data_IF_706017562484
#
_entry.id   IF_706017562484
#
_cell.length_a   1.000
_cell.length_b   1.000
_cell.length_c   1.000
_cell.angle_alpha   90.00
_cell.angle_beta   90.00
_cell.angle_gamma   90.00
#
_symmetry.space_group_name_H-M   'P 1'
#
loop_
_entity.id
_entity.type
_entity.pdbx_description
1 polymer ?
#
# COMPACT_ATOMS: atom_id res chain seq x y z
N UNK A 1 -23.36 41.82 -49.43
CA UNK A 1 -22.68 43.12 -49.91
C UNK A 1 -22.19 44.14 -48.67
N UNK A 2 -21.07 44.38 -48.88
CA UNK A 2 -19.89 45.19 -47.93
C UNK A 2 -20.16 44.38 -46.91
N UNK A 3 -18.70 44.20 -46.20
CA UNK A 3 -17.28 44.11 -46.57
C UNK A 3 -16.47 44.36 -45.48
N UNK A 4 -15.38 43.44 -45.09
CA UNK A 4 -14.19 43.09 -44.74
C UNK A 4 -13.78 44.17 -44.10
N UNK A 5 -13.13 44.35 -42.71
CA UNK A 5 -12.08 44.45 -41.88
C UNK A 5 -11.36 43.39 -40.54
N UNK A 6 -10.48 42.17 -40.95
CA UNK A 6 -9.63 42.09 -40.31
C UNK A 6 -8.48 42.81 -39.56
N UNK A 7 -8.36 42.42 -38.53
CA UNK A 7 -7.19 43.20 -38.04
C UNK A 7 -6.52 41.77 -37.12
N UNK A 8 -5.35 41.48 -37.35
CA UNK A 8 -4.28 40.27 -37.14
C UNK A 8 -3.79 41.34 -36.08
N UNK A 9 -3.57 41.09 -34.33
CA UNK A 9 -2.71 41.11 -33.40
C UNK A 9 -1.25 40.79 -33.39
N UNK A 10 -0.21 41.19 -33.93
CA UNK A 10 1.46 40.38 -34.03
C UNK A 10 1.34 40.07 -32.40
N UNK A 11 2.26 39.03 -33.12
CA UNK A 11 3.43 37.92 -32.09
C UNK A 11 4.44 39.29 -31.93
N UNK A 12 4.48 39.71 -30.54
CA UNK A 12 5.99 40.23 -29.43
C UNK A 12 7.28 38.85 -29.17
N UNK A 13 8.24 39.10 -29.89
CA UNK A 13 9.17 38.20 -30.00
C UNK A 13 9.93 39.18 -28.99
N UNK A 14 10.55 38.53 -27.81
CA UNK A 14 11.29 39.05 -27.02
C UNK A 14 12.52 38.54 -26.59
N UNK A 15 13.41 39.44 -27.12
CA UNK A 15 14.74 38.86 -27.42
C UNK A 15 15.14 38.95 -25.83
N UNK A 16 15.60 37.34 -25.92
CA UNK A 16 17.03 38.32 -24.30
C UNK A 16 18.05 37.56 -23.98
N UNK A 17 18.83 38.37 -24.03
CA UNK A 17 20.40 38.54 -24.65
C UNK A 17 20.80 37.13 -23.91
N UNK A 18 21.66 36.24 -24.45
CA UNK A 18 22.55 35.47 -24.30
C UNK A 18 23.58 36.03 -23.59
N UNK A 19 24.18 35.90 -22.45
CA UNK A 19 25.38 35.91 -21.30
C UNK A 19 26.76 35.18 -21.70
N UNK A 20 27.60 35.75 -21.91
CA UNK A 20 28.82 34.99 -22.13
C UNK A 20 29.67 33.59 -21.64
N UNK A 21 29.90 32.55 -22.32
CA UNK A 21 30.64 31.37 -21.99
C UNK A 21 31.86 31.93 -21.71
N UNK A 22 31.61 30.90 -20.32
CA UNK A 22 33.42 31.18 -19.42
C UNK A 22 33.57 29.94 -19.53
N UNK A 23 34.93 29.58 -20.47
CA UNK A 23 35.71 28.23 -20.37
C UNK A 23 36.17 28.30 -19.32
N UNK A 24 35.14 27.23 -18.23
CA UNK A 24 36.40 26.23 -17.29
C UNK A 24 37.11 25.68 -18.24
N UNK A 25 38.26 25.27 -17.93
CA UNK A 25 38.75 24.34 -18.24
C UNK A 25 38.71 22.93 -17.60
N UNK A 26 38.52 21.66 -18.60
CA UNK A 26 37.87 20.45 -17.50
C UNK A 26 39.43 19.99 -17.14
N UNK A 27 39.59 20.07 -15.53
CA UNK A 27 40.62 19.11 -15.18
C UNK A 27 40.16 17.71 -15.22
N UNK A 28 40.82 16.92 -15.90
CA UNK A 28 40.61 15.93 -15.94
C UNK A 28 41.20 14.73 -14.16
N UNK A 29 40.09 14.71 -13.96
CA UNK A 29 40.30 14.01 -12.35
C UNK A 29 40.27 12.18 -12.51
N UNK A 30 41.83 12.16 -11.71
CA UNK A 30 42.15 10.63 -12.25
C UNK A 30 41.94 9.72 -11.54
N UNK A 31 41.46 8.75 -12.69
CA UNK A 31 41.76 7.17 -12.39
C UNK A 31 40.66 6.20 -11.23
N UNK A 32 40.39 5.68 -11.47
CA UNK A 32 40.25 3.96 -10.84
C UNK A 32 39.53 3.91 -9.42
N UNK A 33 38.27 4.16 -9.54
CA UNK A 33 37.39 3.47 -8.06
C UNK A 33 38.25 1.64 -8.47
N UNK A 34 38.82 1.59 -8.43
CA UNK A 34 39.14 0.26 -7.93
C UNK A 34 38.39 -0.09 -6.26
N UNK A 35 37.94 -1.42 -6.15
CA UNK A 35 36.95 -1.85 -5.10
C UNK A 35 38.18 -2.63 -4.66
N UNK A 36 39.41 -1.95 -3.79
CA UNK A 36 40.28 -2.64 -2.86
C UNK A 36 39.20 -3.46 -1.90
N UNK A 37 39.11 -4.83 -1.99
CA UNK A 37 39.47 -5.57 -1.11
C UNK A 37 39.99 -6.06 -0.25
N UNK A 38 40.22 -4.88 1.34
CA UNK A 38 40.95 -4.66 2.35
C UNK A 38 40.51 -5.90 3.15
N UNK A 39 41.64 -6.98 3.16
CA UNK A 39 41.28 -8.16 3.98
C UNK A 39 42.62 -7.58 5.01
N UNK A 40 41.74 -7.39 6.51
CA UNK A 40 42.13 -7.26 7.65
C UNK A 40 42.00 -8.56 8.29
N UNK A 41 43.37 -8.58 8.97
CA UNK A 41 43.38 -10.49 9.72
C UNK A 41 42.77 -9.76 11.09
N UNK A 42 41.54 -10.09 11.30
CA UNK A 42 40.94 -9.97 12.54
C UNK A 42 42.07 -11.18 13.73
N UNK A 43 42.52 -10.72 14.99
CA UNK A 43 43.16 -11.23 15.46
C UNK A 43 42.25 -12.90 16.23
N UNK A 44 42.22 -13.76 15.82
CA UNK A 44 41.17 -14.77 16.61
C UNK A 44 42.00 -14.65 18.00
N UNK A 45 41.40 -14.24 19.28
CA UNK A 45 42.16 -14.25 20.70
C UNK A 45 41.20 -15.13 20.81
N UNK A 46 41.48 -16.85 21.01
CA UNK A 46 40.97 -18.20 21.77
C UNK A 46 40.34 -17.41 22.87
N UNK A 47 38.94 -17.59 23.45
CA UNK A 47 38.37 -16.89 24.69
C UNK A 47 38.92 -18.73 25.48
N UNK A 48 40.24 -18.10 26.95
CA UNK A 48 39.89 -19.57 27.24
C UNK A 48 39.39 -19.17 28.26
N UNK A 49 38.09 -20.38 28.46
CA UNK A 49 36.89 -19.84 29.74
C UNK A 49 37.91 -20.73 31.12
N UNK A 50 37.84 -19.70 32.01
CA UNK A 50 38.27 -19.83 33.37
C UNK A 50 37.05 -19.17 33.61
N UNK A 51 36.69 -20.10 34.34
CA UNK A 51 35.22 -20.25 35.21
C UNK A 51 35.56 -18.89 36.44
N UNK A 52 34.47 -18.16 36.42
CA UNK A 52 34.20 -17.30 37.70
C UNK A 52 33.00 -17.53 38.05
N UNK A 53 33.05 -17.58 39.54
CA UNK A 53 31.81 -17.71 40.06
C UNK A 53 30.34 -16.76 40.21
N UNK A 54 29.96 -16.32 39.18
CA UNK A 54 29.10 -14.94 38.79
C UNK A 54 27.41 -15.69 39.14
N UNK A 55 26.60 -15.15 39.91
CA UNK A 55 25.38 -15.55 40.31
C UNK A 55 24.47 -15.27 38.58
N UNK A 56 24.31 -16.13 37.77
CA UNK A 56 23.43 -16.35 37.14
C UNK A 56 22.14 -16.43 37.24
N UNK A 57 21.44 -15.49 37.19
CA UNK A 57 20.10 -15.18 37.37
C UNK A 57 19.05 -15.77 36.15
N UNK A 58 19.02 -17.03 36.40
CA UNK A 58 18.22 -17.68 35.25
C UNK A 58 16.68 -16.97 35.08
N UNK A 59 16.15 -16.87 33.63
CA UNK A 59 14.94 -16.55 33.76
C UNK A 59 14.25 -17.52 33.39
N UNK A 60 13.61 -18.35 33.86
CA UNK A 60 12.79 -19.29 33.32
C UNK A 60 11.81 -18.78 32.53
N UNK A 61 11.72 -18.51 31.44
CA UNK A 61 10.68 -18.30 30.42
C UNK A 61 9.77 -19.92 30.88
N UNK A 62 8.49 -19.73 31.89
CA UNK A 62 7.83 -20.79 32.01
C UNK A 62 6.75 -20.43 30.71
N UNK A 63 6.92 -22.00 29.56
CA UNK A 63 5.65 -21.66 28.83
C UNK A 63 4.36 -21.78 29.08
N UNK A 64 3.76 -21.77 30.01
CA UNK A 64 1.87 -21.68 30.16
C UNK A 64 1.57 -22.00 28.98
N UNK A 65 2.30 -23.08 28.11
CA UNK A 65 0.92 -24.22 27.15
C UNK A 65 0.57 -25.28 28.64
N UNK A 66 -1.21 -24.97 28.45
CA UNK A 66 -2.08 -25.84 28.86
C UNK A 66 -2.05 -26.28 27.35
N UNK A 67 -2.09 -27.57 27.44
CA UNK A 67 -2.14 -28.57 26.69
C UNK A 67 -3.40 -28.72 26.23
N UNK A 68 -4.34 -28.04 26.58
CA UNK A 68 -6.34 -28.43 26.48
C UNK A 68 -6.44 -27.46 25.71
N UNK A 69 -6.04 -26.81 25.18
CA UNK A 69 -6.50 -24.96 24.44
C UNK A 69 -5.93 -24.87 22.76
N UNK A 70 -5.22 -25.64 22.25
CA UNK A 70 -4.58 -25.53 21.48
C UNK A 70 -5.17 -25.53 19.79
N UNK A 71 -6.18 -25.51 19.89
CA UNK A 71 -7.08 -25.35 18.48
C UNK A 71 -6.84 -23.83 18.18
N UNK A 72 -6.20 -22.91 17.14
CA UNK A 72 -6.87 -22.22 16.96
C UNK A 72 -8.38 -21.68 15.99
N UNK A 73 -8.93 -20.71 16.24
CA UNK A 73 -10.43 -20.69 16.45
C UNK A 73 -10.32 -21.02 14.47
N UNK A 74 -11.31 -21.70 14.65
CA UNK A 74 -11.89 -22.67 12.92
C UNK A 74 -13.02 -21.18 12.17
N UNK A 75 -13.68 -20.58 13.08
CA UNK A 75 -14.54 -19.45 12.54
C UNK A 75 -13.96 -18.61 10.96
N UNK A 76 -14.88 -18.81 10.33
CA UNK A 76 -14.50 -18.10 9.05
C UNK A 76 -15.28 -16.95 9.66
N UNK A 77 -15.06 -15.08 9.38
CA UNK A 77 -15.95 -14.45 9.68
C UNK A 77 -15.84 -13.47 8.01
N UNK A 78 -16.75 -13.15 7.43
CA UNK A 78 -16.75 -12.57 6.04
C UNK A 78 -17.22 -10.90 6.47
N UNK A 79 -16.23 -10.28 5.94
CA UNK A 79 -15.89 -8.72 6.28
C UNK A 79 -15.61 -8.10 4.27
N UNK A 80 -16.75 -7.69 4.11
CA UNK A 80 -16.90 -6.53 2.84
C UNK A 80 -16.66 -5.46 3.17
N UNK A 81 -15.45 -4.42 2.11
CA UNK A 81 -15.10 -3.16 2.01
C UNK A 81 -14.92 -2.72 0.31
N UNK A 82 -14.94 -1.32 0.41
CA UNK A 82 -14.72 -0.60 -0.80
C UNK A 82 -13.74 0.21 -0.64
N UNK A 83 -12.72 0.24 -1.62
CA UNK A 83 -11.98 0.86 -1.55
C UNK A 83 -11.70 2.02 -2.67
N UNK A 84 -12.05 3.21 -2.84
CA UNK A 84 -12.61 4.27 -3.87
C UNK A 84 -11.32 5.75 -3.47
N UNK A 85 -10.20 5.41 -4.66
CA UNK A 85 -9.86 6.91 -4.78
C UNK A 85 -10.56 8.22 -5.44
N UNK A 86 -10.72 8.96 -4.68
CA UNK A 86 -11.84 10.05 -4.82
C UNK A 86 -10.62 11.03 -5.26
N UNK A 87 -9.44 10.68 -5.90
CA UNK A 87 -8.15 12.31 -6.34
C UNK A 87 -8.50 13.30 -5.68
N UNK A 88 -8.37 12.51 -4.51
CA UNK A 88 -7.85 14.33 -3.40
C UNK A 88 -6.89 13.90 -2.19
N UNK A 89 -6.57 12.55 -2.37
CA UNK A 89 -4.82 12.11 -1.55
C UNK A 89 -3.41 12.18 -2.51
N UNK A 90 -3.03 12.77 -3.59
CA UNK A 90 -2.41 12.78 -4.66
C UNK A 90 -1.79 11.30 -4.47
N UNK A 91 -2.63 10.69 -4.83
CA UNK A 91 -2.61 9.04 -4.50
C UNK A 91 -3.11 8.68 -6.05
N UNK A 92 -2.42 7.49 -6.96
CA UNK A 92 -1.23 7.02 -6.28
C UNK A 92 0.04 7.74 -6.95
N UNK A 93 1.38 7.98 -6.17
CA UNK A 93 2.67 7.85 -6.62
C UNK A 93 3.05 7.33 -7.89
N UNK A 94 3.10 7.35 -8.94
CA UNK A 94 4.11 6.59 -9.89
C UNK A 94 5.41 6.98 -10.26
N UNK A 95 6.26 5.84 -9.81
CA UNK A 95 7.78 6.14 -9.24
C UNK A 95 8.09 5.54 -11.26
N UNK A 96 8.51 5.74 -11.86
CA UNK A 96 9.41 5.47 -13.07
C UNK A 96 11.09 4.63 -12.89
N UNK A 97 10.82 3.69 -11.92
CA UNK A 97 12.36 3.41 -11.75
C UNK A 97 12.98 2.34 -12.31
N UNK A 98 12.15 1.88 -13.30
CA UNK A 98 12.30 0.88 -14.48
C UNK A 98 13.71 1.25 -15.77
N UNK A 99 13.14 2.72 -16.17
CA UNK A 99 14.27 3.32 -16.68
C UNK A 99 13.38 2.65 -17.90
N UNK A 100 12.40 2.15 -18.53
CA UNK A 100 12.14 1.76 -19.70
C UNK A 100 10.67 2.68 -20.11
N UNK A 101 10.72 2.88 -21.46
CA UNK A 101 9.48 2.97 -22.18
C UNK A 101 8.25 3.24 -21.66
N UNK A 102 7.96 1.55 -21.79
CA UNK A 102 6.67 0.93 -21.14
C UNK A 102 7.17 0.53 -19.43
N UNK A 103 6.05 0.29 -18.67
CA UNK A 103 6.09 0.03 -17.35
C UNK A 103 6.79 -1.01 -17.76
N UNK A 104 7.46 -0.87 -16.40
CA UNK A 104 8.48 -2.10 -16.21
C UNK A 104 9.03 -2.51 -14.78
N UNK A 105 9.72 -3.82 -14.26
CA UNK A 105 10.14 -4.65 -13.37
C UNK A 105 10.89 -3.10 -12.45
N UNK A 106 9.87 -3.24 -10.86
CA UNK A 106 10.90 -1.89 -10.42
C UNK A 106 10.19 -0.84 -9.85
N UNK A 107 9.45 -0.62 -11.38
CA UNK A 107 8.98 0.72 -11.16
C UNK A 107 8.10 0.24 -9.66
N UNK A 108 7.49 1.22 -8.81
CA UNK A 108 7.35 1.67 -7.57
C UNK A 108 5.71 2.13 -7.66
N UNK A 109 4.91 2.37 -6.64
CA UNK A 109 3.71 2.65 -6.70
C UNK A 109 3.17 2.89 -5.36
N UNK A 110 3.58 3.77 -4.42
CA UNK A 110 3.03 4.35 -3.11
C UNK A 110 1.51 4.46 -3.75
N UNK A 111 0.59 3.87 -3.04
CA UNK A 111 -0.72 4.30 -2.57
C UNK A 111 -1.90 4.64 -1.13
N UNK A 112 -2.30 5.20 -1.38
CA UNK A 112 -3.14 5.42 -0.32
C UNK A 112 -4.73 6.19 -0.87
N UNK A 113 -5.72 5.43 -0.67
CA UNK A 113 -7.13 5.55 -0.77
C UNK A 113 -8.27 5.38 0.18
N UNK A 114 -9.39 6.02 -0.43
CA UNK A 114 -9.89 5.76 1.25
C UNK A 114 -11.26 4.17 1.69
N UNK A 115 -11.47 3.86 2.57
CA UNK A 115 -11.96 2.81 2.50
C UNK A 115 -13.41 3.19 3.27
N UNK A 116 -14.73 2.46 2.77
CA UNK A 116 -16.09 2.35 3.33
C UNK A 116 -16.71 0.80 3.28
N UNK A 117 -17.99 0.82 4.13
CA UNK A 117 -18.55 -0.27 4.73
C UNK A 117 -18.66 -0.83 2.79
N UNK A 118 -19.65 -2.10 3.23
CA UNK A 118 -20.27 -2.97 2.34
C UNK A 118 -21.39 -2.36 1.82
N UNK A 119 -22.07 -1.63 2.91
CA UNK A 119 -23.36 -0.91 2.52
C UNK A 119 -23.01 0.65 2.00
N UNK A 120 -21.90 0.97 1.93
CA UNK A 120 -21.31 2.39 1.16
C UNK A 120 -21.64 3.42 1.90
N UNK A 121 -22.74 3.28 3.16
CA UNK A 121 -23.12 4.56 3.99
C UNK A 121 -21.98 4.73 4.91
N UNK A 122 -20.98 4.15 5.27
CA UNK A 122 -19.93 4.72 6.36
C UNK A 122 -18.45 4.58 6.17
N UNK A 123 -17.71 6.11 5.94
CA UNK A 123 -16.01 6.07 5.87
C UNK A 123 -15.55 5.04 7.01
N UNK A 124 -14.68 4.04 6.87
CA UNK A 124 -13.70 3.54 7.43
C UNK A 124 -12.87 3.72 8.20
N UNK A 125 -12.17 4.26 6.59
CA UNK A 125 -10.93 4.58 6.54
C UNK A 125 -10.23 4.51 5.60
N UNK A 126 -8.79 4.19 5.77
CA UNK A 126 -7.73 4.23 4.75
C UNK A 126 -7.37 2.83 4.36
N UNK A 127 -6.73 2.79 2.62
CA UNK A 127 -5.59 1.76 2.46
C UNK A 127 -4.66 2.77 2.41
N UNK A 128 -3.01 2.11 3.12
CA UNK A 128 -1.93 2.70 2.52
C UNK A 128 -0.66 1.36 2.81
N UNK A 129 -0.08 1.60 1.88
CA UNK A 129 1.10 0.79 1.13
C UNK A 129 1.82 1.32 -0.49
N UNK A 130 2.43 -0.30 -1.13
CA UNK A 130 3.22 -0.36 -1.49
C UNK A 130 2.92 -1.28 -2.47
N UNK A 131 2.79 -0.62 -3.89
CA UNK A 131 2.68 -2.00 -4.64
C UNK A 131 4.00 -1.47 -5.99
N UNK A 132 4.38 -3.39 -6.34
CA UNK A 132 5.63 -3.51 -7.03
C UNK A 132 5.35 -3.83 -8.34
N UNK A 133 5.92 -3.39 -9.33
CA UNK A 133 5.69 -3.65 -11.04
C UNK A 133 6.40 -4.93 -11.19
N UNK A 134 6.10 -5.98 -11.81
CA UNK A 134 6.87 -7.25 -11.46
C UNK A 134 6.57 -7.32 -13.35
N UNK A 135 5.23 -6.83 -13.92
CA UNK A 135 5.07 -7.52 -15.45
C UNK A 135 4.42 -6.78 -15.74
N UNK A 136 4.83 -5.67 -17.21
CA UNK A 136 4.12 -5.36 -18.08
C UNK A 136 3.52 -6.45 -19.29
N UNK A 137 1.69 -6.70 -19.27
CA UNK A 137 1.38 -7.55 -19.98
C UNK A 137 0.19 -6.80 -21.49
N UNK A 138 1.12 -6.68 -22.44
CA UNK A 138 0.39 -5.88 -23.27
C UNK A 138 -0.79 -6.11 -23.82
N UNK A 139 -0.73 -7.92 -23.81
CA UNK A 139 -1.73 -8.77 -24.56
C UNK A 139 -3.08 -8.57 -24.04
N UNK A 140 -2.97 -8.17 -22.97
CA UNK A 140 -3.99 -8.25 -21.78
C UNK A 140 -4.44 -6.72 -21.11
N UNK A 141 -3.42 -5.64 -21.90
CA UNK A 141 -3.75 -4.05 -21.61
C UNK A 141 -3.67 -3.61 -20.43
N UNK A 142 -2.53 -4.68 -19.35
CA UNK A 142 -2.84 -4.42 -18.21
C UNK A 142 -1.45 -4.75 -17.50
N UNK A 143 -1.30 -4.50 -15.77
CA UNK A 143 -0.03 -4.76 -15.31
C UNK A 143 -0.06 -5.75 -14.31
N UNK A 144 1.04 -6.69 -13.97
CA UNK A 144 1.17 -7.50 -12.48
C UNK A 144 2.02 -6.76 -11.51
N UNK A 145 1.30 -6.47 -10.39
CA UNK A 145 1.96 -6.13 -9.29
C UNK A 145 2.41 -7.43 -7.93
N UNK A 146 3.07 -6.98 -7.25
CA UNK A 146 3.22 -7.51 -5.67
C UNK A 146 2.45 -6.44 -5.15
N UNK A 147 1.76 -5.94 -4.15
CA UNK A 147 1.33 -5.70 -3.59
C UNK A 147 1.56 -5.79 -2.04
N UNK A 148 1.95 -4.85 -0.59
CA UNK A 148 1.70 -4.65 0.77
C UNK A 148 1.16 -3.75 0.91
N UNK A 149 0.39 -3.88 1.86
CA UNK A 149 -0.11 -3.59 2.07
C UNK A 149 -1.52 -3.30 3.65
N UNK A 150 -1.94 -2.35 4.42
CA UNK A 150 -2.94 -2.47 5.50
C UNK A 150 -3.90 -1.67 4.79
N UNK A 151 -5.35 -1.95 5.53
CA UNK A 151 -6.03 -1.67 5.78
C UNK A 151 -6.22 -0.73 7.23
N UNK A 152 -6.89 0.38 7.52
CA UNK A 152 -6.52 0.86 8.79
C UNK A 152 -8.63 1.30 8.84
N UNK A 153 -8.64 1.07 9.59
CA UNK A 153 -10.11 1.14 10.16
C UNK A 153 -10.89 1.88 11.47
N UNK A 154 -10.01 2.87 11.39
CA UNK A 154 -10.00 3.91 12.99
C UNK A 154 -9.56 2.84 13.89
N UNK A 155 -10.97 2.91 15.03
CA UNK A 155 -10.09 2.31 16.52
C UNK A 155 -10.29 1.17 16.39
N UNK A 156 -10.96 0.49 14.89
CA UNK A 156 -11.19 -1.45 14.75
C UNK A 156 -9.50 -1.72 15.33
N UNK A 157 -8.48 -1.40 14.53
CA UNK A 157 -7.55 -1.52 14.00
C UNK A 157 -7.09 -1.46 12.75
N UNK A 158 -6.55 -2.62 12.60
CA UNK A 158 -5.60 -2.69 10.84
C UNK A 158 -5.88 -4.06 10.62
N UNK A 159 -5.93 -4.62 8.92
CA UNK A 159 -5.49 -5.89 8.40
C UNK A 159 -4.89 -5.32 7.49
N UNK A 160 -3.44 -6.14 7.57
CA UNK A 160 -2.64 -6.11 6.35
C UNK A 160 -2.64 -7.56 5.72
N UNK A 161 -2.28 -7.00 4.51
CA UNK A 161 -2.00 -8.10 3.89
C UNK A 161 -0.97 -7.64 2.24
N UNK A 162 -0.50 -8.67 1.82
CA UNK A 162 0.41 -9.36 1.05
C UNK A 162 -0.15 -9.90 -0.44
N UNK A 163 0.24 -9.81 -1.64
CA UNK A 163 -0.41 -10.84 -2.30
C UNK A 163 -0.23 -9.98 -3.74
N UNK A 164 -0.70 -11.06 -5.13
CA UNK A 164 -0.57 -10.11 -6.28
C UNK A 164 -1.48 -9.31 -6.42
N UNK A 165 -1.24 -8.13 -7.05
CA UNK A 165 -2.33 -7.04 -7.76
C UNK A 165 -2.62 -7.34 -9.05
N UNK A 166 -3.51 -7.43 -10.14
CA UNK A 166 -3.42 -7.89 -11.25
C UNK A 166 -4.63 -6.95 -11.80
N UNK A 167 -4.28 -5.40 -12.88
CA UNK A 167 -5.61 -4.69 -13.25
C UNK A 167 -6.45 -5.43 -14.37
N UNK A 168 -6.69 -6.87 -14.41
CA UNK A 168 -7.24 -6.70 -15.50
C UNK A 168 -8.61 -8.10 -14.68
N UNK A 169 -8.28 -8.64 -13.86
CA UNK A 169 -8.66 -10.08 -13.43
C UNK A 169 -8.23 -9.84 -11.66
N UNK A 170 -9.44 -10.39 -10.93
CA UNK A 170 -9.96 -11.00 -9.65
C UNK A 170 -8.73 -11.70 -9.30
N UNK A 171 -8.37 -10.89 -7.93
CA UNK A 171 -6.69 -11.79 -7.46
C UNK A 171 -7.48 -12.10 -5.72
N UNK A 172 -6.54 -13.13 -5.43
CA UNK A 172 -6.31 -13.22 -3.92
C UNK A 172 -5.12 -12.86 -3.22
N UNK A 173 -5.27 -12.14 -2.34
CA UNK A 173 -4.14 -11.76 -1.49
C UNK A 173 -4.39 -12.29 -0.12
N UNK A 174 -3.02 -12.71 0.71
CA UNK A 174 -2.84 -13.37 2.34
C UNK A 174 -3.04 -12.47 2.86
N UNK A 175 -4.06 -12.16 4.27
CA UNK A 175 -4.14 -11.52 5.60
C UNK A 175 -2.85 -11.93 6.21
N UNK A 176 -2.21 -11.11 6.04
CA UNK A 176 -0.71 -11.21 6.83
C UNK A 176 -0.90 -11.07 8.57
N UNK A 177 -1.55 -10.49 8.82
CA UNK A 177 -2.25 -9.99 10.23
C UNK A 177 -2.92 -8.60 10.31
N UNK A 178 -3.23 -8.62 11.80
CA UNK A 178 -4.33 -7.34 12.02
C UNK A 178 -3.95 -7.44 13.74
N UNK A 179 -4.69 -6.30 13.80
CA UNK A 179 -4.35 -5.15 15.17
C UNK A 179 -5.76 -4.78 15.66
N UNK A 180 -5.75 -4.42 17.27
CA UNK A 180 -7.30 -4.05 17.66
C UNK A 180 -8.14 -5.02 17.53
N UNK A 181 -9.25 -5.17 17.03
CA UNK A 181 -10.20 -6.51 16.86
C UNK A 181 -9.66 -7.25 15.69
N UNK A 182 -8.67 -6.60 15.05
CA UNK A 182 -8.02 -7.89 13.94
C UNK A 182 -6.95 -8.45 14.77
N UNK A 183 -6.37 -8.66 15.91
CA UNK A 183 -5.34 -9.42 16.33
C UNK A 183 -5.79 -10.59 16.43
N UNK A 184 -4.33 -11.26 15.59
CA UNK A 184 -4.41 -12.39 15.72
C UNK A 184 -5.09 -12.93 13.76
N UNK A 185 -5.50 -12.03 12.98
CA UNK A 185 -5.68 -12.29 11.85
C UNK A 185 -5.41 -12.98 10.98
N UNK A 186 -6.14 -13.81 9.79
CA UNK A 186 -5.06 -14.73 8.56
C UNK A 186 -6.15 -15.01 8.17
N UNK A 187 -5.52 -15.73 7.08
CA UNK A 187 -6.63 -16.22 5.66
C UNK A 187 -6.25 -15.51 4.42
N UNK A 188 -6.96 -15.28 4.19
CA UNK A 188 -7.33 -14.29 2.69
C UNK A 188 -8.20 -13.81 2.12
N UNK A 189 -7.70 -12.32 1.14
CA UNK A 189 -8.98 -11.52 0.90
C UNK A 189 -8.76 -11.41 -0.63
N UNK A 190 -10.10 -11.46 -1.46
CA UNK A 190 -10.43 -11.62 -2.69
C UNK A 190 -10.03 -10.24 -3.13
N UNK A 191 -9.56 -9.74 -3.52
CA UNK A 191 -9.76 -8.16 -4.52
C UNK A 191 -10.59 -8.50 -5.72
N UNK A 192 -11.71 -7.59 -6.09
CA UNK A 192 -12.44 -7.43 -6.89
C UNK A 192 -12.10 -6.03 -7.65
N UNK A 193 -11.55 -5.81 -9.05
CA UNK A 193 -11.71 -4.37 -9.64
C UNK A 193 -12.80 -4.07 -10.26
N UNK A 194 -13.18 -3.03 -10.14
CA UNK A 194 -14.94 -2.65 -10.68
C UNK A 194 -14.64 -1.25 -11.57
N UNK A 195 -13.58 -0.54 -11.35
CA UNK A 195 -13.37 0.64 -12.04
C UNK A 195 -11.23 0.38 -12.17
N UNK A 196 -10.71 0.22 -12.85
CA UNK A 196 -9.11 0.62 -12.88
C UNK A 196 -9.04 2.18 -12.92
N UNK A 197 -8.25 2.80 -12.19
CA UNK A 197 -7.23 2.61 -10.85
C UNK A 197 -8.59 2.99 -9.44
N UNK A 198 -9.82 3.44 -9.82
CA UNK A 198 -10.58 4.10 -8.50
C UNK A 198 -11.56 3.28 -7.72
N UNK A 199 -11.58 2.47 -7.97
CA UNK A 199 -12.93 1.52 -7.02
C UNK A 199 -12.69 0.17 -7.37
N UNK A 200 -11.97 -0.41 -6.08
CA UNK A 200 -11.77 -2.19 -5.83
C UNK A 200 -13.04 -2.24 -4.30
N UNK A 201 -13.23 -3.49 -4.76
CA UNK A 201 -14.49 -4.38 -3.81
C UNK A 201 -13.19 -5.39 -3.55
N UNK A 202 -13.30 -5.47 -1.84
CA UNK A 202 -12.73 -6.62 -1.42
C UNK A 202 -14.10 -7.48 -0.80
N UNK A 203 -13.47 -9.18 -0.37
CA UNK A 203 -14.16 -9.55 0.40
C UNK A 203 -13.06 -10.45 1.37
N UNK A 204 -12.72 -10.04 2.58
CA UNK A 204 -12.09 -10.94 3.82
C UNK A 204 -12.96 -11.86 4.17
N UNK A 205 -11.70 -12.79 4.17
CA UNK A 205 -12.19 -14.33 4.77
C UNK A 205 -11.40 -14.15 6.08
N UNK A 206 -11.41 -13.53 6.97
CA UNK A 206 -10.63 -14.04 8.80
C UNK A 206 -10.96 -14.98 9.16
N UNK A 207 -10.21 -15.58 10.07
CA UNK A 207 -10.00 -16.87 11.07
C UNK A 207 -8.69 -16.15 12.23
N UNK A 208 -9.36 -16.58 13.10
CA UNK A 208 -8.41 -16.41 14.36
C UNK A 208 -8.66 -15.37 15.22
N UNK A 209 -9.68 -14.19 14.66
CA UNK A 209 -10.02 -13.52 15.65
C UNK A 209 -10.50 -13.76 17.02
N UNK A 210 -10.46 -13.30 18.08
CA UNK A 210 -10.79 -13.08 19.63
C UNK A 210 -12.21 -13.98 19.77
N UNK A 211 -12.72 -12.73 18.93
CA UNK A 211 -14.27 -12.49 19.08
C UNK A 211 -15.34 -12.38 17.54
N UNK A 212 -16.10 -12.23 17.53
CA UNK A 212 -17.15 -11.91 16.52
C UNK A 212 -17.12 -10.35 16.38
N UNK A 213 -16.67 -10.35 14.82
CA UNK A 213 -16.83 -8.88 14.11
C UNK A 213 -18.13 -7.84 14.65
N UNK A 214 -18.05 -6.41 14.98
CA UNK A 214 -19.04 -5.44 15.24
C UNK A 214 -20.02 -5.35 14.17
N UNK A 215 -21.60 -5.83 14.97
CA UNK A 215 -22.46 -5.89 13.50
C UNK A 215 -22.32 -4.20 12.64
N UNK A 216 -22.19 -3.14 12.93
CA UNK A 216 -21.77 -2.18 12.07
C UNK A 216 -20.93 -2.63 10.78
N UNK A 217 -19.92 -3.46 11.03
CA UNK A 217 -18.96 -4.22 9.99
C UNK A 217 -20.08 -5.28 9.07
N UNK A 218 -20.83 -5.50 9.41
CA UNK A 218 -21.30 -7.08 8.93
C UNK A 218 -22.73 -6.77 7.99
N UNK A 219 -22.87 -5.17 7.20
CA UNK A 219 -23.60 -4.74 6.67
C UNK A 219 -23.86 -5.45 5.46
N UNK A 220 -25.05 -5.64 5.02
CA UNK A 220 -25.46 -6.02 3.54
C UNK A 220 -24.93 -5.27 2.23
N UNK A 221 -23.72 -6.05 1.51
CA UNK A 221 -23.04 -5.74 0.36
C UNK A 221 -23.77 -5.20 -0.56
N UNK A 222 -23.57 -3.55 -0.97
CA UNK A 222 -24.19 -3.27 -2.46
C UNK A 222 -23.35 -3.93 -3.17
N UNK A 223 -23.92 -4.68 -4.06
CA UNK A 223 -23.46 -5.32 -5.28
C UNK A 223 -22.67 -4.82 -6.16
N UNK A 224 -21.16 -5.58 -5.97
CA UNK A 224 -19.79 -4.12 -6.91
C UNK A 224 -20.79 -4.20 -8.12
N UNK A 225 -20.01 -3.43 -8.45
CA UNK A 225 -20.50 -2.67 -10.19
C UNK A 225 -19.88 -1.09 -10.39
N UNK A 226 -19.59 -1.09 -11.88
CA UNK A 226 -18.66 0.20 -11.88
C UNK A 226 -19.30 1.42 -11.33
N UNK A 227 -21.07 1.56 -11.03
CA UNK A 227 -21.94 2.85 -11.20
C UNK A 227 -21.83 2.85 -9.60
N UNK A 228 -21.57 1.82 -8.53
CA UNK A 228 -21.35 2.20 -7.13
C UNK A 228 -20.77 3.10 -6.57
N UNK A 229 -21.23 4.50 -5.45
CA UNK A 229 -20.48 5.39 -4.79
C UNK A 229 -21.13 5.44 -3.12
N UNK A 230 -20.23 5.89 -2.71
CA UNK A 230 -20.07 5.84 -1.52
C UNK A 230 -21.48 7.19 -1.12
N UNK A 231 -22.16 7.20 -0.02
CA UNK A 231 -23.19 8.27 0.03
C UNK A 231 -22.57 9.36 0.20
N UNK A 232 -23.57 10.40 0.52
CA UNK A 232 -22.88 11.84 0.38
C UNK A 232 -22.69 12.26 1.70
N UNK A 233 -23.08 11.72 2.62
CA UNK A 233 -23.24 11.73 4.04
C UNK A 233 -21.20 10.84 4.09
N UNK A 234 -21.07 10.09 3.81
CA UNK A 234 -20.02 8.88 4.16
C UNK A 234 -18.74 9.75 3.53
N UNK A 235 -19.20 10.39 2.50
CA UNK A 235 -18.32 10.94 1.30
C UNK A 235 -17.84 12.48 2.94
N UNK A 236 -18.74 13.23 2.70
CA UNK A 236 -19.05 14.44 3.47
C UNK A 236 -18.42 14.37 5.16
N UNK A 237 -18.06 13.02 5.72
CA UNK A 237 -17.88 12.53 7.25
C UNK A 237 -18.96 12.93 7.96
N UNK A 238 -20.00 13.32 7.96
CA UNK A 238 -21.11 13.98 8.48
C UNK A 238 -21.39 12.47 9.91
N UNK A 239 -21.49 13.06 10.92
CA UNK A 239 -21.96 12.65 12.25
C UNK A 239 -22.55 11.41 12.02
N UNK A 240 -22.29 10.17 12.39
CA UNK A 240 -22.94 9.01 12.02
C UNK A 240 -22.82 7.87 10.84
N UNK A 241 -22.11 8.94 10.16
CA UNK A 241 -21.21 8.20 8.46
C UNK A 241 -20.00 7.52 8.40
N UNK A 242 -19.50 7.93 10.00
CA UNK A 242 -17.85 8.00 9.77
C UNK A 242 -17.69 5.99 11.05
N UNK A 243 -16.83 5.74 10.82
CA UNK A 243 -16.40 4.48 12.21
C UNK A 243 -15.73 5.58 13.43
N UNK A 244 -15.92 5.16 14.37
CA UNK A 244 -15.38 5.68 16.03
C UNK A 244 -13.88 6.05 15.04
N UNK A 245 -13.28 7.10 15.40
CA UNK A 245 -12.16 7.73 14.65
C UNK A 245 -11.49 7.31 13.39
N UNK A 246 -12.26 7.28 12.45
CA UNK A 246 -12.01 7.03 11.30
C UNK A 246 -10.37 7.33 10.86
N UNK A 247 -9.53 6.20 10.01
CA UNK A 247 -8.15 7.07 9.71
C UNK A 247 -8.55 7.70 8.09
N UNK A 248 -7.93 8.73 8.37
CA UNK A 248 -7.99 9.80 6.93
C UNK A 248 -6.32 9.72 6.68
#
# INVERSE_FOLDING_TARGET
MATASSTILKSNNSIVKALPTATSAIAAAPDSLSFKNSTTPLPFKKLSTTAASGRCRSFTVKSQINPSESSRPTKVHELCVYEINERDRGSPAYLRLGQKPVNSLGDLVPFTNKVYSADLQTRLGITAGICILIKNMPEKKGDRYEAIYSFHLGDYGQISVQGAYLTMEDTYLSVTGGTGIFAGAYGQVKLQQLVFPFKLFYTFYLQGLAGDLPAELLVTPVTPSPAVEASAAAKATEKGATCPNFTD
#
